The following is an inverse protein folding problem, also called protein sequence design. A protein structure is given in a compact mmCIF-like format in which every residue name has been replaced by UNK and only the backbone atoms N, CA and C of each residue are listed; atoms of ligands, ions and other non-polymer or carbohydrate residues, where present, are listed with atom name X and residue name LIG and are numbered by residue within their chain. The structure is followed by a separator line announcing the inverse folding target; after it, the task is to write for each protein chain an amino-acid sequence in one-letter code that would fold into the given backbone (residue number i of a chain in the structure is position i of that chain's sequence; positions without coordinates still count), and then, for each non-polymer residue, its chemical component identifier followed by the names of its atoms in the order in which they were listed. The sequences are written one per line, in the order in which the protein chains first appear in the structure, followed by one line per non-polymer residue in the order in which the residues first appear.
data_IF_080356132177
#
_entry.id   IF_080356132177
#
_cell.length_a   1.000
_cell.length_b   1.000
_cell.length_c   1.000
_cell.angle_alpha   90.00
_cell.angle_beta   90.00
_cell.angle_gamma   90.00
#
_symmetry.space_group_name_H-M   'P 1'
#
loop_
_entity.id
_entity.type
_entity.pdbx_description
1 polymer ?
#
# COMPACT_ATOMS: atom_id res chain seq x y z
N UNK A 1 24.39 5.08 -34.19
CA UNK A 1 24.77 4.55 -32.68
C UNK A 1 23.97 3.13 -33.30
N UNK A 2 24.92 2.06 -33.26
CA UNK A 2 25.18 1.14 -34.40
C UNK A 2 24.44 -0.13 -33.98
N UNK A 3 23.39 -0.25 -34.47
CA UNK A 3 22.77 -1.46 -34.75
C UNK A 3 23.38 -2.96 -35.23
N UNK A 4 24.40 -3.53 -34.24
CA UNK A 4 25.06 -3.96 -34.58
C UNK A 4 24.44 -5.07 -34.68
N UNK A 5 24.01 -6.18 -35.81
CA UNK A 5 23.03 -7.28 -36.48
C UNK A 5 23.98 -8.22 -36.13
N UNK A 6 23.92 -8.77 -34.95
CA UNK A 6 24.44 -10.26 -34.30
C UNK A 6 23.88 -10.94 -35.26
N UNK A 7 24.43 -12.05 -36.07
CA UNK A 7 24.17 -13.23 -36.88
C UNK A 7 24.32 -14.02 -36.05
N UNK A 8 23.40 -14.62 -35.56
CA UNK A 8 23.45 -15.51 -34.87
C UNK A 8 23.33 -16.62 -35.64
N UNK A 9 24.44 -17.91 -36.21
CA UNK A 9 24.09 -19.04 -37.32
C UNK A 9 23.23 -19.76 -36.13
N UNK A 10 22.15 -19.96 -37.34
CA UNK A 10 21.12 -20.76 -36.75
C UNK A 10 21.88 -22.39 -37.83
N UNK A 11 22.33 -22.57 -38.01
CA UNK A 11 23.04 -24.04 -38.57
C UNK A 11 23.68 -24.43 -37.10
N UNK A 12 23.06 -24.26 -36.13
CA UNK A 12 23.58 -24.64 -34.27
C UNK A 12 22.29 -25.00 -34.32
N UNK A 13 21.53 -25.86 -33.85
CA UNK A 13 20.35 -26.34 -33.40
C UNK A 13 20.36 -25.96 -31.72
N UNK A 14 19.34 -26.56 -30.96
CA UNK A 14 19.37 -26.77 -29.80
C UNK A 14 20.57 -26.86 -28.84
N UNK A 15 20.89 -25.37 -27.77
CA UNK A 15 22.24 -25.47 -26.97
C UNK A 15 21.89 -26.23 -26.12
N UNK A 16 21.23 -27.31 -25.71
CA UNK A 16 21.52 -28.46 -24.55
C UNK A 16 21.03 -29.77 -25.27
N UNK A 17 20.61 -29.70 -26.18
CA UNK A 17 20.73 -31.28 -26.69
C UNK A 17 21.51 -31.71 -28.30
N UNK A 18 21.89 -30.78 -28.13
CA UNK A 18 22.08 -30.53 -30.49
C UNK A 18 20.97 -30.91 -30.93
N UNK A 19 19.88 -30.94 -30.71
CA UNK A 19 18.81 -31.47 -31.99
C UNK A 19 18.81 -30.37 -33.11
N UNK A 20 18.55 -30.62 -34.01
CA UNK A 20 18.34 -29.84 -35.20
C UNK A 20 17.55 -28.61 -35.36
N UNK A 21 16.46 -29.23 -34.35
CA UNK A 21 15.42 -28.10 -34.35
C UNK A 21 15.42 -26.82 -33.23
N UNK A 22 14.73 -25.96 -32.94
CA UNK A 22 14.89 -24.69 -32.25
C UNK A 22 13.30 -24.33 -32.30
N UNK A 23 12.85 -23.79 -31.15
CA UNK A 23 11.63 -23.14 -31.08
C UNK A 23 11.81 -21.58 -31.52
N UNK A 24 11.35 -20.94 -32.20
CA UNK A 24 11.33 -19.60 -32.90
C UNK A 24 10.72 -18.75 -31.97
N UNK A 25 9.85 -19.15 -31.34
CA UNK A 25 9.26 -18.32 -30.00
C UNK A 25 10.49 -17.56 -28.76
N UNK A 26 10.92 -18.54 -28.67
CA UNK A 26 12.24 -18.57 -27.52
C UNK A 26 13.30 -17.86 -28.52
N UNK A 27 13.92 -18.16 -29.55
CA UNK A 27 14.58 -17.40 -30.29
C UNK A 27 14.18 -15.79 -30.54
N UNK A 28 13.37 -15.52 -30.94
CA UNK A 28 12.64 -14.59 -31.65
C UNK A 28 12.56 -13.30 -29.65
N UNK A 29 12.22 -13.93 -28.59
CA UNK A 29 12.10 -13.36 -27.36
C UNK A 29 13.28 -13.16 -26.62
N UNK A 30 14.15 -14.53 -26.86
CA UNK A 30 15.47 -14.43 -25.85
C UNK A 30 16.54 -14.39 -26.94
N UNK A 31 16.62 -14.74 -27.79
CA UNK A 31 17.86 -15.10 -28.65
C UNK A 31 18.47 -16.49 -28.19
N UNK A 32 17.78 -17.02 -27.37
CA UNK A 32 18.31 -18.31 -27.14
C UNK A 32 17.64 -19.58 -28.28
N UNK A 33 19.01 -20.51 -28.82
CA UNK A 33 18.68 -21.35 -29.46
C UNK A 33 18.31 -22.70 -28.52
N UNK A 34 16.98 -22.71 -28.57
CA UNK A 34 16.53 -24.01 -27.93
C UNK A 34 15.37 -24.94 -28.41
N UNK A 35 15.15 -26.33 -28.66
CA UNK A 35 14.39 -27.02 -28.82
C UNK A 35 12.77 -26.82 -28.43
N UNK A 36 11.18 -27.51 -28.38
CA UNK A 36 10.01 -27.76 -27.72
C UNK A 36 10.46 -28.67 -26.62
N UNK A 37 11.39 -29.30 -26.65
CA UNK A 37 11.47 -30.08 -25.32
C UNK A 37 12.47 -29.75 -24.26
N UNK A 38 13.78 -29.24 -24.60
CA UNK A 38 14.41 -28.74 -23.79
C UNK A 38 13.89 -27.15 -23.15
N UNK A 39 12.89 -26.86 -23.75
CA UNK A 39 12.59 -24.95 -23.38
C UNK A 39 11.89 -25.16 -22.62
N UNK A 40 11.92 -26.35 -21.38
CA UNK A 40 11.28 -26.36 -20.53
C UNK A 40 11.78 -26.56 -19.00
N UNK A 41 13.35 -26.52 -19.24
CA UNK A 41 14.45 -26.86 -18.06
C UNK A 41 14.71 -24.92 -18.26
N UNK A 42 13.79 -24.14 -19.29
CA UNK A 42 14.47 -22.55 -18.82
C UNK A 42 12.86 -21.95 -17.63
N UNK A 43 13.05 -20.94 -16.69
CA UNK A 43 12.28 -20.26 -16.31
C UNK A 43 12.29 -19.01 -16.53
N UNK A 44 10.81 -19.04 -16.47
CA UNK A 44 10.19 -17.41 -16.81
C UNK A 44 9.15 -17.29 -15.92
N UNK A 45 9.78 -15.68 -15.73
CA UNK A 45 9.03 -14.76 -15.05
C UNK A 45 7.93 -13.79 -15.25
N UNK A 46 6.88 -13.65 -14.85
CA UNK A 46 5.98 -12.67 -15.31
C UNK A 46 6.59 -11.12 -14.77
N UNK A 47 6.22 -9.98 -15.71
CA UNK A 47 6.41 -8.72 -15.86
C UNK A 47 6.32 -8.24 -14.14
N UNK A 48 5.73 -8.66 -13.62
CA UNK A 48 5.34 -8.00 -12.02
C UNK A 48 5.82 -8.71 -11.33
N UNK A 49 6.37 -10.08 -11.12
CA UNK A 49 7.59 -10.76 -10.63
C UNK A 49 8.69 -10.01 -10.19
N UNK A 50 9.26 -10.01 -11.51
CA UNK A 50 10.68 -9.31 -12.27
C UNK A 50 10.73 -7.78 -11.96
N UNK A 51 9.65 -6.94 -11.82
CA UNK A 51 9.78 -6.05 -11.04
C UNK A 51 10.15 -5.77 -9.73
N UNK A 52 8.95 -6.19 -9.35
CA UNK A 52 8.92 -6.38 -7.46
C UNK A 52 10.17 -7.23 -6.80
N UNK A 53 10.30 -8.55 -7.43
CA UNK A 53 11.39 -9.15 -6.88
C UNK A 53 13.02 -8.79 -7.12
N UNK A 54 13.45 -8.54 -8.30
CA UNK A 54 14.62 -8.21 -8.54
C UNK A 54 14.62 -6.58 -9.29
N UNK A 55 13.69 -5.47 -8.43
CA UNK A 55 14.03 -4.14 -8.94
C UNK A 55 13.78 -3.78 -9.66
N UNK A 56 13.38 -4.11 -10.45
CA UNK A 56 13.74 -3.82 -12.38
C UNK A 56 12.66 -2.84 -12.75
N UNK A 57 12.64 -1.62 -13.48
CA UNK A 57 11.98 -0.50 -13.78
C UNK A 57 11.57 -1.48 -15.65
N UNK A 58 10.32 -0.96 -15.65
CA UNK A 58 9.66 -1.22 -17.16
C UNK A 58 10.71 -0.83 -18.63
N UNK A 59 11.54 0.07 -17.87
CA UNK A 59 12.63 0.85 -19.25
C UNK A 59 13.76 -0.65 -19.11
N UNK A 60 13.94 -1.15 -17.46
CA UNK A 60 14.89 -2.66 -17.88
C UNK A 60 14.22 -3.48 -18.49
N UNK A 61 13.39 -3.59 -18.06
CA UNK A 61 12.60 -4.72 -19.05
C UNK A 61 12.12 -4.86 -20.60
N UNK A 62 12.05 -3.33 -20.70
CA UNK A 62 12.05 -3.26 -22.48
C UNK A 62 13.14 -3.45 -23.10
N UNK A 63 14.00 -3.24 -22.37
CA UNK A 63 15.26 -3.83 -22.99
C UNK A 63 15.78 -5.63 -23.06
N UNK A 64 14.88 -6.26 -22.20
CA UNK A 64 14.72 -8.02 -22.36
C UNK A 64 13.79 -8.25 -23.49
N UNK A 65 13.90 -8.96 -24.10
CA UNK A 65 12.77 -9.76 -24.65
C UNK A 65 11.80 -10.61 -23.98
N UNK A 66 10.45 -10.75 -24.29
CA UNK A 66 9.30 -11.07 -23.49
C UNK A 66 8.75 -11.89 -24.73
N UNK A 67 7.88 -12.99 -23.94
CA UNK A 67 6.77 -13.92 -24.81
C UNK A 67 5.46 -12.95 -24.11
N UNK A 68 4.22 -13.15 -24.83
CA UNK A 68 3.04 -12.76 -24.61
C UNK A 68 2.47 -13.93 -24.49
N UNK A 69 1.74 -14.04 -23.84
CA UNK A 69 0.69 -15.08 -23.46
C UNK A 69 -0.69 -14.67 -23.19
N UNK A 70 -1.93 -14.88 -23.19
CA UNK A 70 -3.39 -14.83 -23.08
C UNK A 70 -3.32 -14.54 -21.25
N UNK A 71 -3.65 -13.50 -20.94
CA UNK A 71 -3.81 -13.25 -19.00
C UNK A 71 -4.58 -14.52 -18.44
N UNK A 72 -3.71 -15.51 -17.56
CA UNK A 72 -4.78 -16.26 -17.17
C UNK A 72 -5.99 -16.73 -16.15
N UNK A 73 -6.10 -15.05 -15.28
CA UNK A 73 -6.98 -15.38 -14.93
C UNK A 73 -8.39 -14.44 -15.39
N UNK A 74 -8.18 -13.62 -16.92
CA UNK A 74 -9.37 -13.37 -17.71
C UNK A 74 -8.85 -12.73 -19.07
N UNK A 75 -9.07 -13.78 -20.14
CA UNK A 75 -8.73 -13.24 -21.44
C UNK A 75 -8.56 -11.98 -21.67
N UNK A 76 -9.69 -11.51 -21.41
CA UNK A 76 -10.29 -10.18 -21.52
C UNK A 76 -9.25 -9.26 -21.43
N UNK A 77 -8.49 -9.21 -20.37
CA UNK A 77 -7.40 -8.51 -19.38
C UNK A 77 -6.01 -8.58 -20.34
N UNK A 78 -5.28 -7.29 -19.67
CA UNK A 78 -3.81 -6.79 -20.62
C UNK A 78 -3.34 -8.01 -20.35
N UNK A 79 -2.58 -8.56 -21.66
CA UNK A 79 -1.96 -9.72 -21.98
C UNK A 79 -0.69 -9.88 -20.89
N UNK A 80 -0.10 -11.50 -20.37
CA UNK A 80 0.86 -11.45 -19.61
C UNK A 80 2.17 -11.31 -20.43
N UNK A 81 3.27 -10.80 -19.69
CA UNK A 81 4.36 -10.31 -20.09
C UNK A 81 5.10 -11.74 -19.50
N UNK A 82 6.58 -12.28 -20.04
CA UNK A 82 6.35 -13.47 -19.80
C UNK A 82 8.28 -12.81 -20.16
N UNK A 83 9.43 -13.20 -19.15
CA UNK A 83 10.74 -12.80 -19.09
C UNK A 83 11.42 -14.15 -18.73
N UNK A 84 13.09 -14.16 -19.76
CA UNK A 84 13.56 -15.24 -19.12
C UNK A 84 14.25 -14.90 -17.84
N UNK A 85 14.32 -15.69 -16.83
CA UNK A 85 14.58 -15.42 -15.53
C UNK A 85 16.22 -15.41 -15.23
N UNK A 86 17.09 -16.13 -15.93
CA UNK A 86 18.10 -15.69 -15.98
C UNK A 86 18.72 -14.41 -16.13
N UNK A 87 17.92 -13.88 -18.14
CA UNK A 87 18.11 -12.79 -18.09
C UNK A 87 17.80 -11.19 -17.27
N UNK A 88 16.76 -12.01 -16.48
CA UNK A 88 16.47 -10.97 -15.48
C UNK A 88 17.59 -10.82 -14.33
N UNK A 89 17.67 -11.66 -14.11
CA UNK A 89 18.67 -12.02 -13.40
C UNK A 89 20.34 -11.21 -13.47
N UNK A 90 20.87 -11.60 -14.51
CA UNK A 90 21.77 -10.78 -15.08
C UNK A 90 21.85 -8.75 -15.24
N UNK A 91 20.47 -8.72 -15.47
CA UNK A 91 20.11 -7.10 -15.59
C UNK A 91 19.79 -6.62 -14.29
N UNK A 92 19.58 -7.49 -13.17
CA UNK A 92 19.04 -6.53 -11.95
C UNK A 92 20.84 -6.94 -11.30
N UNK A 93 21.64 -7.99 -11.36
CA UNK A 93 22.96 -8.05 -11.13
C UNK A 93 23.44 -6.68 -11.46
N UNK A 94 23.61 -6.25 -12.87
CA UNK A 94 24.01 -5.31 -13.64
C UNK A 94 23.72 -4.03 -12.95
N UNK A 95 22.63 -3.82 -12.59
CA UNK A 95 21.94 -2.71 -12.43
C UNK A 95 22.54 -2.36 -10.37
N UNK A 96 22.38 -3.18 -9.39
CA UNK A 96 22.11 -3.07 -8.67
C UNK A 96 23.24 -3.93 -7.95
N UNK A 97 24.77 -3.84 -8.93
CA UNK A 97 26.35 -4.17 -8.34
C UNK A 97 26.70 -5.68 -7.84
N UNK A 98 25.75 -6.59 -8.55
CA UNK A 98 25.63 -7.82 -8.54
C UNK A 98 24.68 -8.43 -7.54
N UNK A 99 24.81 -9.57 -7.13
CA UNK A 99 23.27 -10.24 -5.83
C UNK A 99 23.72 -9.56 -3.99
N UNK A 100 24.84 -9.66 -4.07
CA UNK A 100 24.50 -8.45 -2.47
C UNK A 100 23.86 -7.33 -2.76
N UNK A 101 24.42 -6.07 -3.58
CA UNK A 101 24.00 -5.39 -3.96
C UNK A 101 22.73 -4.84 -4.00
N UNK A 102 21.67 -6.70 -4.97
CA UNK A 102 20.55 -6.51 -4.74
C UNK A 102 19.73 -6.62 -3.89
N UNK A 103 20.48 -7.63 -2.84
CA UNK A 103 19.81 -8.16 -1.53
C UNK A 103 19.48 -6.43 0.11
N UNK A 104 21.24 -5.77 -0.32
CA UNK A 104 20.89 -4.80 0.36
C UNK A 104 19.68 -4.13 -0.51
N UNK A 105 19.53 -3.81 -1.20
CA UNK A 105 18.44 -2.42 -1.58
C UNK A 105 17.18 -3.44 -0.93
N UNK A 106 16.98 -4.48 -1.51
CA UNK A 106 15.63 -5.32 -0.59
C UNK A 106 15.77 -5.08 0.45
N UNK A 107 16.76 -5.24 1.46
CA UNK A 107 17.27 -4.67 2.68
C UNK A 107 16.53 -3.33 2.97
N UNK A 108 16.84 -2.53 2.38
CA UNK A 108 16.95 -1.06 2.51
C UNK A 108 15.45 -0.67 2.22
N UNK A 109 14.43 -1.45 1.22
CA UNK A 109 12.74 -1.13 0.78
C UNK A 109 12.18 -1.43 2.15
N UNK A 110 12.70 -2.85 2.98
CA UNK A 110 11.92 -3.14 3.62
C UNK A 110 11.64 -2.72 4.82
N UNK A 111 13.19 -2.16 5.11
CA UNK A 111 13.15 -0.97 6.30
C UNK A 111 12.38 -0.12 6.13
N UNK A 112 12.67 0.90 5.58
CA UNK A 112 11.58 1.83 5.32
C UNK A 112 10.21 1.63 5.06
N UNK A 113 9.91 0.83 4.07
CA UNK A 113 8.62 -0.03 4.42
C UNK A 113 7.84 -0.02 5.98
N UNK A 114 8.79 -0.64 6.84
CA UNK A 114 8.29 -0.47 8.21
C UNK A 114 8.67 0.84 8.79
N UNK A 115 9.60 1.31 8.83
CA UNK A 115 9.59 2.98 9.20
C UNK A 115 8.53 3.20 8.95
N UNK A 116 7.88 3.44 7.82
CA UNK A 116 6.92 4.15 7.18
C UNK A 116 5.79 3.97 7.67
N UNK A 117 5.53 2.75 8.17
CA UNK A 117 4.01 1.86 8.89
C UNK A 117 3.96 2.07 10.50
N UNK A 118 5.30 2.17 10.95
CA UNK A 118 5.23 2.59 12.07
C UNK A 118 5.61 3.97 12.73
N UNK A 119 5.61 5.06 11.88
CA UNK A 119 5.43 6.15 11.47
C UNK A 119 4.08 6.81 11.52
N UNK A 120 3.01 5.91 10.69
CA UNK A 120 1.71 5.92 10.18
C UNK A 120 1.22 5.49 11.58
N UNK A 121 1.44 4.50 12.58
CA UNK A 121 0.76 4.16 13.33
C UNK A 121 0.48 5.14 14.50
N UNK A 122 2.26 5.38 15.22
CA UNK A 122 1.93 6.39 15.91
C UNK A 122 1.08 7.67 15.44
N UNK A 123 0.82 7.99 14.75
CA UNK A 123 0.46 9.44 14.07
C UNK A 123 -1.04 8.86 14.17
N UNK A 124 -1.45 7.85 14.16
CA UNK A 124 -3.04 7.52 14.21
C UNK A 124 -3.18 7.21 15.33
N UNK A 125 -2.78 6.61 16.66
CA UNK A 125 -2.69 6.59 17.70
C UNK A 125 -2.52 8.08 18.25
N UNK A 126 -1.87 9.05 18.36
CA UNK A 126 -2.30 10.38 18.54
C UNK A 126 -3.26 11.16 18.33
N UNK A 127 -3.71 10.98 17.04
CA UNK A 127 -4.88 11.58 16.60
C UNK A 127 -5.98 10.62 17.29
N UNK A 128 -5.82 9.63 17.76
CA UNK A 128 -6.90 8.73 18.57
C UNK A 128 -7.15 9.21 19.98
N UNK A 129 -5.84 9.71 20.83
CA UNK A 129 -5.90 10.21 21.83
C UNK A 129 -6.34 11.59 21.86
N UNK A 130 -5.99 12.83 20.86
CA UNK A 130 -6.66 13.72 21.03
C UNK A 130 -7.84 14.02 20.21
N UNK A 131 -8.72 13.19 19.59
CA UNK A 131 -9.99 12.89 19.57
C UNK A 131 -11.02 12.58 20.60
N UNK A 132 -9.94 11.32 21.31
CA UNK A 132 -10.73 11.03 23.05
C UNK A 132 -10.52 11.93 23.96
N UNK A 133 -9.75 13.24 24.18
CA UNK A 133 -9.75 14.00 24.93
C UNK A 133 -10.36 15.09 24.65
N UNK A 134 -10.67 15.66 23.02
CA UNK A 134 -11.78 16.36 22.93
C UNK A 134 -12.91 16.15 22.90
N UNK A 135 -13.58 14.38 23.46
CA UNK A 135 -14.95 14.53 23.42
C UNK A 135 -14.93 14.15 24.71
N UNK A 136 -14.05 14.05 25.61
CA UNK A 136 -14.27 14.50 27.63
C UNK A 136 -14.23 15.63 27.52
N UNK A 137 -13.66 16.54 27.20
CA UNK A 137 -14.17 18.09 27.17
C UNK A 137 -15.30 17.99 27.05
N UNK A 138 -15.73 18.00 25.93
CA UNK A 138 -17.14 17.97 25.10
C UNK A 138 -18.44 17.62 26.21
N UNK A 139 -17.76 16.36 26.99
CA UNK A 139 -18.70 15.72 28.01
C UNK A 139 -19.38 16.36 29.23
N UNK A 140 -17.86 16.65 29.67
CA UNK A 140 -17.33 17.61 30.94
C UNK A 140 -18.56 19.13 30.66
N UNK A 141 -18.58 20.03 29.22
CA UNK A 141 -19.03 20.76 29.34
C UNK A 141 -20.60 20.70 29.20
N UNK A 142 -20.91 20.01 28.55
CA UNK A 142 -22.59 19.28 28.69
C UNK A 142 -22.89 19.41 30.39
N UNK A 143 -22.47 18.22 30.71
CA UNK A 143 -22.94 17.93 31.84
C UNK A 143 -22.31 19.22 33.25
N UNK A 144 -21.79 20.27 32.95
CA UNK A 144 -21.25 21.33 33.51
C UNK A 144 -23.08 22.41 32.77
N UNK A 145 -23.10 22.32 32.03
CA UNK A 145 -24.38 23.27 31.35
C UNK A 145 -25.50 22.45 31.84
N UNK A 146 -25.95 21.58 32.12
CA UNK A 146 -26.97 20.47 32.57
C UNK A 146 -27.35 20.97 33.98
N UNK A 147 -26.12 20.70 34.86
CA UNK A 147 -26.28 21.25 36.33
C UNK A 147 -26.32 22.83 36.46
N UNK A 148 -25.83 23.51 35.65
CA UNK A 148 -26.42 24.74 35.59
C UNK A 148 -27.79 25.12 35.02
N UNK A 149 -28.87 24.45 33.93
CA UNK A 149 -30.06 24.39 33.74
C UNK A 149 -30.76 23.97 34.90
N UNK A 150 -30.47 23.34 35.73
CA UNK A 150 -31.12 22.87 36.74
C UNK A 150 -31.42 24.03 38.39
N UNK A 151 -30.27 24.65 38.32
CA UNK A 151 -29.75 25.73 39.65
C UNK A 151 -30.90 26.89 38.69
N UNK A 152 -31.29 27.22 37.92
CA UNK A 152 -32.14 28.25 37.55
C UNK A 152 -33.50 28.15 37.95
N UNK A 153 -33.65 29.41 38.65
CA UNK A 153 -35.44 29.31 39.04
C UNK A 153 -36.33 28.85 37.10
N UNK A 154 -37.30 28.22 37.87
CA UNK A 154 -38.11 27.45 36.70
C UNK A 154 -39.33 28.64 36.65
N UNK A 155 -39.54 29.41 37.65
CA UNK A 155 -40.70 30.69 37.96
C UNK A 155 -40.33 31.26 38.91
N UNK A 156 -40.89 32.50 38.81
CA UNK A 156 -40.96 33.61 40.13
C UNK A 156 -42.62 33.27 40.33
N UNK A 157 -42.70 33.45 41.67
CA UNK A 157 -43.92 33.78 42.70
C UNK A 157 -44.47 34.99 43.03
N UNK A 158 -44.99 35.69 43.11
CA UNK A 158 -45.10 36.87 43.97
C UNK A 158 -46.17 36.96 44.99
N UNK A 159 -46.25 37.24 46.25
CA UNK A 159 -47.65 36.92 47.10
C UNK A 159 -47.82 38.54 47.85
N UNK A 160 -48.91 38.91 47.02
CA UNK A 160 -49.41 40.29 47.30
C UNK A 160 -49.64 40.20 48.87
N UNK A 161 -49.62 39.24 49.70
CA UNK A 161 -50.16 39.09 51.40
C UNK A 161 -49.30 39.37 51.56
N UNK A 162 -48.23 39.24 51.87
CA UNK A 162 -46.97 39.24 52.30
C UNK A 162 -45.78 39.84 51.75
N UNK A 163 -45.98 40.09 50.78
CA UNK A 163 -44.76 41.27 49.75
C UNK A 163 -43.67 40.63 49.78
N UNK A 164 -43.44 39.01 50.21
CA UNK A 164 -42.21 37.92 49.68
C UNK A 164 -42.74 37.59 48.26
N UNK A 165 -41.17 37.66 47.20
CA UNK A 165 -40.68 36.83 46.50
C UNK A 165 -39.84 35.39 46.55
N UNK A 166 -40.88 34.50 46.11
CA UNK A 166 -40.30 32.96 46.08
C UNK A 166 -39.79 32.34 44.74
N UNK A 167 -38.95 31.78 44.77
CA UNK A 167 -37.91 31.29 43.87
C UNK A 167 -38.32 29.46 43.09
N UNK A 168 -39.02 29.11 42.20
CA UNK A 168 -39.37 27.67 42.29
C UNK A 168 -38.31 27.07 41.36
N UNK A 169 -37.33 26.11 41.82
CA UNK A 169 -36.68 25.15 41.08
C UNK A 169 -37.30 24.14 40.77
N UNK A 170 -37.04 23.35 39.91
CA UNK A 170 -38.05 22.26 38.92
C UNK A 170 -37.81 20.60 39.70
N UNK A 171 -36.73 20.71 40.70
CA UNK A 171 -36.56 19.81 41.27
C UNK A 171 -35.64 19.83 42.69
N UNK A 172 -36.05 20.58 43.42
CA UNK A 172 -35.72 21.00 44.98
C UNK A 172 -36.72 21.90 45.52
N UNK A 173 -36.65 21.71 47.18
CA UNK A 173 -37.35 22.37 47.84
C UNK A 173 -37.56 23.73 47.80
N UNK A 174 -38.39 24.64 47.66
CA UNK A 174 -38.59 25.90 47.65
C UNK A 174 -37.35 26.80 48.55
N UNK A 175 -36.89 27.52 48.36
CA UNK A 175 -35.90 28.17 49.75
C UNK A 175 -36.31 30.13 48.91
N UNK A 176 -36.85 29.83 50.64
CA UNK A 176 -37.16 31.59 50.70
C UNK A 176 -35.50 32.52 50.89
N UNK A 177 -35.82 33.38 50.53
CA UNK A 177 -34.86 34.14 50.35
C UNK A 177 -35.63 35.89 50.40
N UNK A 178 -34.61 36.51 51.81
CA UNK A 178 -35.64 37.63 52.47
C UNK A 178 -34.23 38.81 51.31
N UNK A 179 -35.29 39.49 51.32
CA UNK A 179 -34.98 41.16 50.26
C UNK A 179 -34.06 42.03 51.61
N UNK A 180 -32.76 41.98 51.72
CA UNK A 180 -32.11 43.60 52.54
C UNK A 180 -32.55 44.69 51.44
#
# INVERSE_FOLDING_TARGET
MDDERVSYDTRNGCMHCGSLTFSSEYYNAFKVLVCNSCKTQYDLISKGNAKSLYLLTDTDLKRLGSITKSNPQKKNWSPMRLYLLSQVEEAAHKKHGGPEGLEEQRRTQLSAKVEKRAAKRKEDSQKEEQAAERLKQIKERIEQESKRGKNLPTGEVYNDETGMHEKVFGDGPAVEVELI
#
